data_IF_998484311979
#
_entry.id   IF_998484311979
#
_cell.length_a   1.000
_cell.length_b   1.000
_cell.length_c   1.000
_cell.angle_alpha   90.00
_cell.angle_beta   90.00
_cell.angle_gamma   90.00
#
_symmetry.space_group_name_H-M   'P 1'
#
loop_
_entity.id
_entity.type
_entity.pdbx_description
1 polymer ?
#
# COMPACT_ATOMS: atom_id res chain seq x y z
N UNK A 1 -0.05 -3.48 -25.87
CA UNK A 1 0.48 -5.12 -25.12
C UNK A 1 1.38 -4.36 -23.75
N UNK A 2 2.46 -3.87 -24.14
CA UNK A 2 3.23 -3.13 -22.67
C UNK A 2 2.53 -2.85 -21.49
N UNK A 3 1.85 -1.95 -21.67
CA UNK A 3 0.52 -1.29 -20.45
C UNK A 3 0.06 -2.38 -19.76
N UNK A 4 -0.49 -3.17 -20.27
CA UNK A 4 -1.12 -4.52 -19.58
C UNK A 4 -0.21 -5.42 -18.64
N UNK A 5 1.06 -5.82 -19.21
CA UNK A 5 2.13 -6.17 -18.54
C UNK A 5 2.54 -5.44 -17.45
N UNK A 6 2.68 -3.84 -17.63
CA UNK A 6 3.45 -3.34 -16.36
C UNK A 6 2.27 -3.23 -15.40
N UNK A 7 0.71 -3.32 -15.63
CA UNK A 7 -0.28 -2.96 -15.07
C UNK A 7 -0.80 -4.57 -13.86
N UNK A 8 -0.15 -5.93 -14.74
CA UNK A 8 -0.06 -6.94 -13.90
C UNK A 8 0.87 -7.26 -13.16
N UNK A 9 2.02 -6.63 -13.29
CA UNK A 9 3.28 -6.62 -12.93
C UNK A 9 3.35 -5.82 -11.34
N UNK A 10 2.69 -4.44 -11.56
CA UNK A 10 2.73 -3.83 -10.36
C UNK A 10 1.71 -4.19 -9.57
N UNK A 11 0.52 -4.83 -9.84
CA UNK A 11 -0.66 -5.55 -8.47
C UNK A 11 0.19 -6.42 -8.57
N UNK A 12 1.12 -7.81 -8.80
CA UNK A 12 1.29 -8.65 -8.53
C UNK A 12 2.65 -7.75 -7.64
N UNK A 13 3.16 -7.01 -7.32
CA UNK A 13 4.62 -6.38 -6.66
C UNK A 13 3.58 -6.30 -5.25
N UNK A 14 2.38 -5.41 -5.36
CA UNK A 14 1.65 -4.79 -4.56
C UNK A 14 1.17 -6.08 -3.88
N UNK A 15 0.54 -6.92 -4.53
CA UNK A 15 0.18 -8.37 -3.71
C UNK A 15 1.35 -9.06 -2.35
N UNK A 16 2.31 -9.37 -3.49
CA UNK A 16 3.50 -9.46 -2.55
C UNK A 16 3.86 -9.63 -1.16
N UNK A 17 4.03 -7.64 -1.29
CA UNK A 17 4.74 -6.28 -0.86
C UNK A 17 3.17 -6.61 0.61
N UNK A 18 2.38 -6.61 0.26
CA UNK A 18 0.99 -6.82 1.31
C UNK A 18 1.00 -8.09 2.14
N UNK A 19 1.51 -9.14 1.43
CA UNK A 19 1.84 -10.46 1.84
C UNK A 19 2.70 -10.43 3.08
N UNK A 20 3.76 -9.92 2.66
CA UNK A 20 4.96 -9.71 3.07
C UNK A 20 4.62 -8.72 4.53
N UNK A 21 4.27 -7.59 4.48
CA UNK A 21 3.60 -7.01 5.69
C UNK A 21 2.67 -7.94 6.74
N UNK A 22 1.98 -8.95 6.17
CA UNK A 22 0.94 -9.63 6.79
C UNK A 22 1.71 -10.68 7.58
N UNK A 23 2.63 -11.17 6.97
CA UNK A 23 3.80 -11.82 7.57
C UNK A 23 4.79 -11.49 8.60
N UNK A 24 5.01 -10.62 8.46
CA UNK A 24 5.98 -9.53 9.56
C UNK A 24 5.41 -9.27 10.32
N UNK A 25 4.01 -8.70 10.28
CA UNK A 25 3.26 -8.18 11.65
C UNK A 25 2.59 -9.68 11.90
N UNK A 26 2.08 -11.06 11.80
CA UNK A 26 1.77 -11.81 12.10
C UNK A 26 0.23 -11.96 12.42
N UNK A 27 -0.32 -10.70 11.87
CA UNK A 27 -1.29 -10.86 11.37
C UNK A 27 -2.31 -11.85 11.23
N UNK A 28 -2.81 -12.45 11.77
CA UNK A 28 -4.17 -13.37 11.63
C UNK A 28 -5.35 -12.64 11.08
N UNK A 29 -5.97 -12.94 9.70
CA UNK A 29 -6.95 -12.24 9.21
C UNK A 29 -8.40 -12.39 10.05
N UNK A 30 -8.31 -13.28 10.66
CA UNK A 30 -9.80 -13.65 11.93
C UNK A 30 -9.89 -12.60 12.96
N UNK A 31 -8.52 -12.04 13.42
CA UNK A 31 -8.41 -10.54 14.06
C UNK A 31 -8.85 -9.10 13.93
N UNK A 32 -9.68 -8.66 14.57
CA UNK A 32 -10.26 -7.45 14.30
C UNK A 32 -9.40 -6.34 15.14
N UNK A 33 -8.32 -6.67 15.74
CA UNK A 33 -7.18 -6.11 16.04
C UNK A 33 -5.88 -6.26 14.92
N UNK A 34 -5.95 -7.07 14.40
CA UNK A 34 -5.35 -7.28 13.23
C UNK A 34 -5.71 -6.36 12.01
N UNK A 35 -7.63 -6.45 11.96
CA UNK A 35 -7.31 -5.24 10.09
C UNK A 35 -7.08 -4.28 11.05
N UNK A 36 -7.75 -3.63 11.87
CA UNK A 36 -7.03 -2.56 12.46
C UNK A 36 -6.08 -1.97 12.67
N UNK A 37 -4.82 -2.69 12.71
CA UNK A 37 -3.26 -2.15 12.51
C UNK A 37 -3.07 -2.01 10.91
N UNK A 38 -3.66 -3.15 10.46
CA UNK A 38 -3.30 -2.71 8.67
C UNK A 38 -4.32 -1.67 8.18
N UNK A 39 -5.55 -1.35 8.36
CA UNK A 39 -6.27 0.27 8.74
C UNK A 39 -5.54 1.28 8.67
N UNK A 40 -4.95 1.44 10.17
CA UNK A 40 -3.80 2.61 10.60
C UNK A 40 -2.87 2.45 9.51
N UNK A 41 -2.42 1.41 9.19
CA UNK A 41 -0.68 1.47 8.50
C UNK A 41 -0.99 1.72 7.18
N UNK A 42 -1.78 0.88 6.24
CA UNK A 42 -2.07 1.33 4.82
C UNK A 42 -2.80 2.29 4.84
N UNK A 43 -4.00 2.51 5.67
CA UNK A 43 -4.55 4.20 5.32
C UNK A 43 -3.73 5.33 6.01
N UNK A 44 -3.51 5.51 6.90
CA UNK A 44 -2.98 6.33 7.55
C UNK A 44 -1.31 6.54 6.75
N UNK A 45 -0.45 5.60 6.16
CA UNK A 45 0.77 4.88 5.49
C UNK A 45 0.64 6.44 4.33
N UNK A 46 -0.44 5.44 3.27
CA UNK A 46 -0.82 6.17 1.92
C UNK A 46 -1.20 7.44 2.20
N UNK A 47 -2.18 7.80 3.04
CA UNK A 47 -2.52 9.49 3.27
C UNK A 47 -0.58 10.25 3.32
N UNK A 48 0.10 9.72 4.32
CA UNK A 48 1.16 10.75 3.87
C UNK A 48 2.41 10.68 2.58
N UNK A 49 2.07 9.72 2.14
CA UNK A 49 2.70 9.86 1.09
C UNK A 49 1.92 10.23 -0.35
N UNK A 50 0.58 10.58 0.27
CA UNK A 50 0.14 11.39 -1.00
C UNK A 50 0.14 12.41 -0.73
N UNK A 51 0.55 13.37 0.37
CA UNK A 51 0.19 14.32 1.05
C UNK A 51 2.29 14.99 0.50
N UNK A 52 3.06 13.98 0.98
CA UNK A 52 4.78 14.15 0.09
C UNK A 52 4.60 14.66 -1.46
N UNK A 53 3.47 13.40 -1.82
CA UNK A 53 3.43 13.66 -3.80
C UNK A 53 2.63 14.88 -3.89
N UNK A 54 1.55 15.29 -2.99
CA UNK A 54 0.77 16.37 -3.78
C UNK A 54 1.48 18.04 -3.35
N UNK A 55 2.95 17.75 -1.96
CA UNK A 55 3.43 19.09 -1.94
C UNK A 55 4.45 19.32 -3.80
N UNK A 56 4.78 18.31 -3.94
CA UNK A 56 5.58 18.39 -5.54
C UNK A 56 5.06 18.99 -6.45
N UNK A 57 3.57 18.23 -6.76
CA UNK A 57 3.41 18.63 -7.64
C UNK A 57 2.16 20.21 -7.58
N UNK A 58 2.57 20.80 -6.06
CA UNK A 58 1.57 22.05 -5.94
C UNK A 58 3.06 22.89 -6.37
N UNK A 59 4.12 22.44 -6.26
CA UNK A 59 5.30 23.36 -6.20
C UNK A 59 5.64 23.56 -7.50
N UNK A 60 5.56 22.52 -8.77
CA UNK A 60 6.17 22.31 -10.09
C UNK A 60 4.51 22.29 -10.84
N UNK A 61 4.02 23.15 -10.96
CA UNK A 61 3.20 23.30 -12.01
C UNK A 61 3.43 23.12 -13.57
#
# INVERSE_FOLDING_TARGET
MMRIALFLLTNLAVMVVFGLVLSLTGIQSSSVQGLLIMALLFGFGGSFISLLMSKWMALNP
#
